data_IF_521095010732
#
_entry.id   IF_521095010732
#
_cell.length_a   1.000
_cell.length_b   1.000
_cell.length_c   1.000
_cell.angle_alpha   90.00
_cell.angle_beta   90.00
_cell.angle_gamma   90.00
#
_symmetry.space_group_name_H-M   'P 1'
#
loop_
_entity.id
_entity.type
_entity.pdbx_description
1 polymer ?
#
# COMPACT_ATOMS: atom_id res chain seq x y z
N UNK A 1 -62.18 -6.17 -50.43
CA UNK A 1 -62.17 -7.19 -51.52
C UNK A 1 -60.67 -7.43 -51.82
N UNK A 2 -60.34 -8.65 -51.54
CA UNK A 2 -59.40 -9.53 -51.93
C UNK A 2 -57.90 -8.97 -51.71
N UNK A 3 -57.50 -9.45 -50.42
CA UNK A 3 -56.32 -10.98 -50.46
C UNK A 3 -56.14 -10.94 -49.66
N UNK A 4 -56.19 -12.26 -48.75
CA UNK A 4 -55.75 -13.71 -49.41
C UNK A 4 -56.17 -14.23 -47.79
N UNK A 5 -57.83 -15.26 -47.16
CA UNK A 5 -57.82 -16.00 -47.42
C UNK A 5 -56.27 -17.19 -48.21
N UNK A 6 -55.90 -17.30 -47.52
CA UNK A 6 -55.51 -19.19 -47.53
C UNK A 6 -54.52 -19.39 -46.31
N UNK A 7 -54.83 -20.94 -45.91
CA UNK A 7 -54.89 -21.84 -45.02
C UNK A 7 -54.91 -21.29 -43.54
N UNK A 8 -56.34 -21.38 -43.00
CA UNK A 8 -57.20 -22.80 -43.39
C UNK A 8 -56.28 -23.93 -42.59
N UNK A 9 -56.34 -24.86 -41.79
CA UNK A 9 -56.78 -25.68 -41.51
C UNK A 9 -55.28 -26.80 -41.30
N UNK A 10 -54.92 -27.01 -40.23
CA UNK A 10 -53.58 -27.92 -40.33
C UNK A 10 -53.29 -27.76 -38.62
N UNK A 11 -54.56 -27.63 -37.79
CA UNK A 11 -54.88 -28.89 -37.41
C UNK A 11 -53.73 -29.98 -37.19
N UNK A 12 -53.02 -30.31 -37.04
CA UNK A 12 -51.64 -31.77 -36.40
C UNK A 12 -51.44 -31.19 -34.97
N UNK A 13 -52.18 -31.27 -34.11
CA UNK A 13 -51.87 -32.45 -33.08
C UNK A 13 -50.99 -32.80 -31.99
N UNK A 14 -51.03 -32.62 -30.79
CA UNK A 14 -50.95 -33.85 -30.29
C UNK A 14 -49.34 -33.60 -30.14
N UNK A 15 -48.82 -32.77 -28.61
CA UNK A 15 -47.29 -33.12 -27.67
C UNK A 15 -47.44 -32.78 -27.31
N UNK A 16 -47.79 -33.46 -25.86
CA UNK A 16 -47.69 -33.30 -24.20
C UNK A 16 -46.59 -34.19 -24.21
N UNK A 17 -45.43 -33.53 -23.92
CA UNK A 17 -44.02 -33.97 -23.60
C UNK A 17 -43.62 -33.15 -22.13
N UNK A 18 -43.84 -33.71 -20.84
CA UNK A 18 -43.44 -32.88 -19.49
C UNK A 18 -41.79 -33.79 -19.69
N UNK A 19 -41.30 -32.19 -19.06
CA UNK A 19 -39.79 -32.25 -18.96
C UNK A 19 -39.12 -31.45 -18.12
N UNK A 20 -39.58 -31.80 -16.69
CA UNK A 20 -38.54 -30.35 -15.83
C UNK A 20 -37.39 -30.18 -16.40
N UNK A 21 -36.99 -28.66 -16.89
CA UNK A 21 -35.78 -28.62 -16.37
C UNK A 21 -36.15 -26.82 -15.87
N UNK A 22 -35.17 -26.75 -14.92
CA UNK A 22 -35.44 -25.52 -14.18
C UNK A 22 -34.84 -24.48 -14.73
N UNK A 23 -35.05 -23.31 -13.95
CA UNK A 23 -34.34 -22.31 -14.40
C UNK A 23 -33.33 -22.12 -15.56
N UNK A 24 -33.00 -21.59 -16.53
CA UNK A 24 -32.11 -21.13 -17.40
C UNK A 24 -32.19 -19.44 -16.97
N UNK A 25 -30.64 -19.24 -16.20
CA UNK A 25 -30.06 -18.06 -16.45
C UNK A 25 -28.80 -18.61 -16.10
N UNK A 26 -28.41 -18.32 -17.52
CA UNK A 26 -26.98 -18.40 -18.17
C UNK A 26 -26.14 -17.20 -17.26
N UNK A 27 -25.61 -18.01 -16.29
CA UNK A 27 -24.76 -17.08 -15.70
C UNK A 27 -22.88 -17.08 -16.38
N UNK A 28 -22.71 -17.08 -17.85
CA UNK A 28 -21.60 -16.70 -18.03
C UNK A 28 -21.26 -15.35 -17.90
N UNK A 29 -20.89 -15.23 -16.85
CA UNK A 29 -19.97 -13.86 -16.57
C UNK A 29 -19.93 -14.20 -14.80
N UNK A 30 -18.79 -15.34 -14.25
CA UNK A 30 -17.73 -15.45 -13.77
C UNK A 30 -16.14 -14.59 -13.93
N UNK A 31 -16.20 -13.47 -13.19
CA UNK A 31 -14.83 -12.38 -13.78
C UNK A 31 -13.91 -13.42 -13.64
N UNK A 32 -12.94 -13.81 -14.34
CA UNK A 32 -11.73 -14.06 -14.23
C UNK A 32 -11.11 -14.14 -13.25
N UNK A 33 -10.71 -14.37 -12.19
CA UNK A 33 -9.60 -14.09 -10.77
C UNK A 33 -8.75 -13.67 -11.49
N UNK A 34 -7.42 -12.95 -11.55
CA UNK A 34 -6.49 -12.70 -12.70
C UNK A 34 -5.46 -13.24 -10.93
N UNK A 35 -4.24 -14.79 -11.73
CA UNK A 35 -3.99 -15.28 -11.19
C UNK A 35 -2.71 -14.01 -10.53
N UNK A 36 -2.77 -13.66 -9.81
CA UNK A 36 -1.51 -12.46 -9.04
C UNK A 36 -0.56 -13.19 -8.33
N UNK A 37 -0.88 -14.36 -8.56
CA UNK A 37 0.14 -15.22 -7.21
C UNK A 37 1.64 -14.85 -7.91
N UNK A 38 2.18 -14.50 -9.02
CA UNK A 38 3.32 -14.17 -9.26
C UNK A 38 3.59 -12.88 -10.29
N UNK A 39 2.48 -11.47 -9.94
CA UNK A 39 2.91 -10.81 -10.77
C UNK A 39 3.93 -9.76 -9.89
N UNK A 40 4.51 -9.07 -10.58
CA UNK A 40 5.48 -8.61 -10.23
C UNK A 40 5.01 -7.19 -9.59
N UNK A 41 4.72 -7.11 -8.25
CA UNK A 41 4.14 -5.79 -7.76
C UNK A 41 5.43 -4.37 -7.81
N UNK A 42 4.35 -3.59 -8.54
CA UNK A 42 4.99 -2.71 -9.51
C UNK A 42 5.40 -2.03 -8.13
N UNK A 43 5.45 -1.86 -7.04
CA UNK A 43 6.06 -1.16 -5.75
C UNK A 43 7.74 -0.98 -5.45
N UNK A 44 8.11 -1.47 -6.31
CA UNK A 44 9.61 -1.97 -5.78
C UNK A 44 10.76 -1.48 -6.64
N UNK A 45 9.88 -1.21 -7.89
CA UNK A 45 10.89 -1.50 -9.31
C UNK A 45 11.26 0.25 -9.37
N UNK A 46 12.95 -0.54 -8.84
CA UNK A 46 14.44 1.10 -9.20
C UNK A 46 14.01 1.78 -8.28
N UNK A 47 14.12 1.86 -7.05
CA UNK A 47 15.09 2.83 -6.32
C UNK A 47 16.76 2.86 -6.55
N UNK A 48 16.56 4.24 -7.10
CA UNK A 48 17.27 4.61 -7.34
C UNK A 48 18.55 5.35 -6.94
N UNK A 49 19.66 4.99 -6.56
CA UNK A 49 20.52 5.04 -5.71
C UNK A 49 21.00 6.79 -5.91
N UNK A 50 20.96 6.92 -4.09
CA UNK A 50 20.88 8.82 -3.63
C UNK A 50 19.33 9.11 -3.75
N UNK A 51 18.43 8.23 -4.42
CA UNK A 51 17.04 9.28 -4.20
C UNK A 51 16.27 9.07 -3.05
N UNK A 52 15.41 9.99 -2.50
CA UNK A 52 14.73 9.92 -1.07
C UNK A 52 14.25 8.44 -0.92
N UNK A 53 13.49 7.79 -1.25
CA UNK A 53 13.39 6.38 -1.29
C UNK A 53 14.54 5.47 -0.97
N UNK A 54 15.89 5.91 -1.57
CA UNK A 54 17.12 5.18 -0.98
C UNK A 54 17.32 5.18 -0.04
N UNK A 55 17.28 6.44 0.54
CA UNK A 55 17.37 7.15 2.19
C UNK A 55 16.76 6.22 3.29
N UNK A 56 15.07 6.51 2.67
CA UNK A 56 14.21 5.99 3.61
C UNK A 56 14.17 4.28 3.46
N UNK A 57 14.71 3.25 2.60
CA UNK A 57 14.63 2.05 2.62
C UNK A 57 15.55 1.84 2.89
N UNK A 58 16.75 2.15 2.95
CA UNK A 58 18.13 1.50 3.00
C UNK A 58 18.64 1.48 4.43
N UNK A 59 18.82 3.11 4.80
CA UNK A 59 19.09 3.69 5.76
C UNK A 59 18.48 3.89 7.06
N UNK A 60 16.82 4.55 6.89
CA UNK A 60 15.67 4.72 7.54
C UNK A 60 16.17 6.08 8.49
N UNK A 61 14.88 6.73 7.77
CA UNK A 61 14.94 8.26 8.27
C UNK A 61 14.42 8.17 10.16
N UNK A 62 14.73 7.34 10.59
CA UNK A 62 13.63 7.85 12.11
C UNK A 62 14.94 7.01 12.95
N UNK A 63 14.72 7.90 13.92
CA UNK A 63 15.96 7.29 15.31
C UNK A 63 14.96 6.97 16.53
N UNK A 64 15.23 6.22 17.74
CA UNK A 64 14.61 5.99 18.70
C UNK A 64 15.32 6.50 19.57
N UNK A 65 14.03 6.59 20.83
CA UNK A 65 14.81 6.45 21.72
C UNK A 65 14.32 5.56 22.91
N UNK A 66 14.83 5.52 24.07
CA UNK A 66 14.32 4.63 25.33
C UNK A 66 13.31 5.63 25.69
N UNK A 67 12.52 5.20 26.84
CA UNK A 67 10.73 5.47 27.20
C UNK A 67 11.28 6.43 28.05
N UNK A 68 10.91 7.73 27.87
CA UNK A 68 11.06 8.79 28.85
C UNK A 68 12.16 10.10 28.98
N UNK A 69 12.88 9.53 27.86
CA UNK A 69 14.63 10.32 27.53
C UNK A 69 14.73 10.47 26.22
N UNK A 70 15.73 11.77 26.31
CA UNK A 70 16.44 12.18 25.48
C UNK A 70 18.14 11.67 24.79
N UNK A 71 18.47 10.69 26.03
CA UNK A 71 19.80 10.33 25.72
C UNK A 71 19.56 9.41 24.59
N UNK A 72 20.80 9.70 23.81
CA UNK A 72 20.84 8.52 22.26
C UNK A 72 21.99 7.11 23.23
N UNK A 73 21.13 6.48 22.89
CA UNK A 73 22.08 4.91 23.43
C UNK A 73 22.87 4.95 21.78
N UNK A 74 23.58 3.45 22.17
CA UNK A 74 24.72 3.12 21.19
C UNK A 74 23.64 2.69 19.76
N UNK A 75 22.47 2.19 20.22
CA UNK A 75 21.68 1.83 19.04
C UNK A 75 21.30 3.27 18.27
N UNK A 76 20.66 4.38 18.83
CA UNK A 76 20.42 5.19 18.17
C UNK A 76 21.73 6.34 17.92
N UNK A 77 22.30 6.07 18.31
CA UNK A 77 23.85 6.57 17.35
C UNK A 77 24.37 5.99 16.07
N UNK A 78 23.87 4.63 16.58
CA UNK A 78 24.83 3.70 15.28
C UNK A 78 23.75 4.17 13.99
N UNK A 79 22.16 4.17 14.36
CA UNK A 79 21.55 4.49 13.56
C UNK A 79 21.98 6.28 12.76
N UNK A 80 22.12 7.38 13.16
CA UNK A 80 22.45 8.48 13.51
C UNK A 80 23.91 8.24 12.36
N UNK A 81 24.91 7.73 12.67
CA UNK A 81 25.91 7.67 11.91
C UNK A 81 26.18 6.82 10.57
N UNK A 82 24.60 6.15 10.36
CA UNK A 82 24.40 5.85 9.18
C UNK A 82 23.14 6.44 8.31
N UNK A 83 22.70 7.82 8.68
CA UNK A 83 22.17 8.55 8.29
C UNK A 83 23.36 9.97 7.89
N UNK A 84 24.19 9.73 8.72
CA UNK A 84 24.86 11.47 8.77
C UNK A 84 25.88 10.67 7.15
N UNK A 85 26.72 9.34 7.25
CA UNK A 85 27.31 9.02 6.19
C UNK A 85 26.79 8.96 5.22
N UNK A 86 25.42 8.34 4.93
CA UNK A 86 24.58 8.22 3.58
C UNK A 86 24.79 10.12 3.03
N UNK A 87 24.52 10.94 3.93
CA UNK A 87 24.11 12.52 3.54
C UNK A 87 25.15 13.31 3.45
N UNK A 88 26.56 12.51 3.54
CA UNK A 88 27.84 13.66 3.24
C UNK A 88 27.84 12.89 2.16
N UNK A 89 27.62 11.69 1.43
CA UNK A 89 27.66 10.94 0.32
C UNK A 89 26.86 12.12 -0.75
N UNK A 90 25.95 12.24 -0.11
CA UNK A 90 24.57 13.10 -1.12
C UNK A 90 24.29 14.61 -0.84
N UNK A 91 24.99 15.30 -0.87
CA UNK A 91 25.28 16.38 -0.38
C UNK A 91 24.10 17.77 -0.93
N UNK A 92 23.22 17.30 -1.88
CA UNK A 92 22.04 17.63 -2.48
C UNK A 92 21.00 17.89 -1.48
N UNK A 93 20.95 17.22 -0.61
CA UNK A 93 20.14 16.51 0.72
C UNK A 93 20.62 17.94 1.48
N UNK A 94 19.32 18.46 2.23
CA UNK A 94 19.03 19.29 3.85
C UNK A 94 17.79 18.16 4.03
N UNK A 95 18.79 18.19 5.47
CA UNK A 95 17.50 17.82 6.67
C UNK A 95 17.07 18.22 7.78
N UNK A 96 15.63 18.04 7.60
CA UNK A 96 14.51 18.87 8.66
C UNK A 96 14.69 18.10 9.96
N UNK A 97 15.14 18.49 11.25
CA UNK A 97 14.65 17.66 12.41
C UNK A 97 14.28 18.06 13.11
N UNK A 98 12.82 16.94 13.26
CA UNK A 98 11.68 17.11 14.46
C UNK A 98 11.69 15.97 15.13
N UNK A 99 11.66 16.05 16.43
CA UNK A 99 11.52 15.40 18.10
C UNK A 99 9.81 15.42 17.60
N UNK A 100 9.91 14.11 18.30
CA UNK A 100 8.34 13.23 18.70
C UNK A 100 8.58 12.70 20.03
N UNK A 101 7.54 12.76 20.63
CA UNK A 101 7.02 12.01 22.02
C UNK A 101 6.18 11.89 21.85
N UNK A 102 5.40 10.10 22.56
CA UNK A 102 4.45 9.44 22.38
C UNK A 102 4.27 8.91 23.60
N UNK A 103 4.92 9.17 24.95
CA UNK A 103 5.06 8.87 26.09
C UNK A 103 4.24 9.57 27.15
N UNK A 104 3.06 8.93 27.77
CA UNK A 104 1.83 8.90 28.59
C UNK A 104 2.82 9.32 29.62
N UNK A 105 2.61 10.79 30.09
CA UNK A 105 2.67 11.40 31.56
C UNK A 105 4.05 12.18 31.57
N UNK A 106 5.04 12.63 30.26
CA UNK A 106 5.93 13.39 30.05
C UNK A 106 5.30 14.69 29.37
N UNK A 107 5.68 16.11 29.54
CA UNK A 107 5.42 16.89 28.90
C UNK A 107 5.83 16.81 27.35
N UNK A 108 5.19 16.42 26.78
CA UNK A 108 5.28 16.11 25.59
C UNK A 108 6.16 16.79 24.15
N UNK A 109 6.02 17.77 24.39
CA UNK A 109 6.24 18.94 24.14
C UNK A 109 7.91 19.23 24.24
N UNK A 110 8.52 19.04 25.85
CA UNK A 110 9.55 19.25 26.30
C UNK A 110 10.44 18.00 25.62
N UNK A 111 9.92 16.99 26.04
CA UNK A 111 10.73 15.59 25.86
C UNK A 111 11.00 15.65 23.98
N UNK A 112 10.12 16.25 23.07
CA UNK A 112 10.21 16.26 21.54
C UNK A 112 11.08 16.99 21.51
N UNK A 113 11.35 18.33 21.68
CA UNK A 113 12.51 19.33 22.04
C UNK A 113 13.81 18.77 22.11
N UNK A 114 13.90 18.37 23.63
CA UNK A 114 15.08 18.02 24.03
C UNK A 114 15.53 16.91 22.90
N UNK A 115 14.85 16.13 22.55
CA UNK A 115 14.97 14.63 21.52
C UNK A 115 15.67 15.06 19.85
N UNK A 116 14.64 16.23 19.81
CA UNK A 116 15.42 17.31 18.47
C UNK A 116 17.07 17.89 19.23
N UNK A 117 17.02 18.81 19.91
CA UNK A 117 18.38 19.08 20.68
C UNK A 117 19.11 18.04 20.85
N UNK A 118 19.11 16.87 21.26
CA UNK A 118 19.81 16.06 21.49
C UNK A 118 20.77 15.39 20.13
N UNK A 119 19.76 15.29 19.08
CA UNK A 119 20.05 14.83 18.09
C UNK A 119 21.65 15.75 17.32
N UNK A 120 20.37 17.34 17.16
CA UNK A 120 21.16 18.62 16.92
C UNK A 120 22.22 18.34 16.98
N UNK A 121 22.92 17.81 18.41
CA UNK A 121 23.80 17.82 19.54
C UNK A 121 25.20 16.88 18.73
N UNK A 122 24.63 15.67 18.24
CA UNK A 122 25.11 14.87 18.13
C UNK A 122 25.73 14.90 16.12
N UNK A 123 25.06 15.68 15.64
CA UNK A 123 24.87 15.67 13.88
C UNK A 123 26.43 17.12 13.74
#
# INVERSE_FOLDING_TARGET
MNRMIENTRRLLAAGLLVLAASCSTSNTLAPSTPDITNTEVAGFQNVQPGSEEDFILNVGRRTYFTQGSAALDSVAKATLDTQIAWLAKHPRWLLKLQGFADDPGASETALSQQRADAVMDYL
#
